data_IF_738778730119
#
_entry.id   IF_738778730119
#
_cell.length_a   1.000
_cell.length_b   1.000
_cell.length_c   1.000
_cell.angle_alpha   90.00
_cell.angle_beta   90.00
_cell.angle_gamma   90.00
#
_symmetry.space_group_name_H-M   'P 1'
#
loop_
_entity.id
_entity.type
_entity.pdbx_description
1 polymer ?
#
# COMPACT_ATOMS: atom_id res chain seq x y z
N UNK A 1 49.43 16.56 49.71
CA UNK A 1 49.42 15.62 48.85
C UNK A 1 48.17 14.77 47.88
N UNK A 2 48.47 14.95 46.94
CA UNK A 2 47.20 14.34 45.57
C UNK A 2 45.80 14.57 45.56
N UNK A 3 45.49 15.14 44.52
CA UNK A 3 45.51 14.76 43.44
C UNK A 3 44.51 13.35 43.59
N UNK A 4 42.84 13.54 42.94
CA UNK A 4 42.24 12.71 41.90
C UNK A 4 40.87 13.48 41.55
N UNK A 5 39.72 14.46 40.55
CA UNK A 5 39.69 13.97 39.93
C UNK A 5 38.36 13.33 39.89
N UNK A 6 37.31 13.50 39.58
CA UNK A 6 36.01 12.81 39.11
C UNK A 6 35.18 13.85 38.38
N UNK A 7 35.61 14.66 37.24
CA UNK A 7 34.15 15.06 36.57
C UNK A 7 33.36 14.06 36.34
N UNK A 8 31.91 14.17 36.65
CA UNK A 8 31.16 13.48 36.17
C UNK A 8 30.59 14.73 35.20
N UNK A 9 30.42 14.43 33.81
CA UNK A 9 30.07 15.16 32.67
C UNK A 9 28.53 14.37 32.58
N UNK A 10 27.44 14.61 32.86
CA UNK A 10 25.77 14.30 32.31
C UNK A 10 25.88 14.60 31.00
N UNK A 11 26.35 13.56 29.86
CA UNK A 11 25.96 13.39 28.18
C UNK A 11 24.30 13.31 28.29
N UNK A 12 23.63 14.36 28.44
CA UNK A 12 22.06 14.09 28.09
C UNK A 12 21.99 13.84 26.35
N UNK A 13 22.33 12.26 26.60
CA UNK A 13 22.09 12.00 24.71
C UNK A 13 20.57 12.21 25.16
N UNK A 14 19.97 12.82 24.32
CA UNK A 14 18.87 13.53 23.34
C UNK A 14 18.73 12.38 22.57
N UNK A 15 17.86 11.60 23.31
CA UNK A 15 16.86 10.39 21.93
C UNK A 15 15.94 11.32 21.19
N UNK A 16 16.69 12.28 20.38
CA UNK A 16 15.67 12.80 19.44
C UNK A 16 15.11 11.33 18.34
N UNK A 17 14.06 11.44 19.12
CA UNK A 17 12.82 10.29 18.06
C UNK A 17 13.00 10.91 16.92
N UNK A 18 13.63 11.26 15.61
CA UNK A 18 13.09 11.05 14.04
C UNK A 18 11.78 10.45 14.18
N UNK A 19 11.30 11.37 14.15
CA UNK A 19 10.20 11.61 13.60
C UNK A 19 10.20 11.28 11.95
N UNK A 20 10.07 9.63 11.82
CA UNK A 20 10.80 9.56 10.72
C UNK A 20 9.02 10.01 9.39
N UNK A 21 10.01 11.05 8.83
CA UNK A 21 8.69 11.77 7.84
C UNK A 21 8.47 10.67 6.90
N UNK A 22 7.16 10.41 6.41
CA UNK A 22 6.81 9.49 5.63
C UNK A 22 7.02 10.56 4.69
N UNK A 23 8.82 10.54 3.83
CA UNK A 23 9.04 10.85 2.89
C UNK A 23 8.40 9.87 1.71
N UNK A 24 7.30 10.73 0.77
CA UNK A 24 7.13 10.24 -0.14
C UNK A 24 7.77 9.82 -1.18
N UNK A 25 8.32 8.40 -0.86
CA UNK A 25 9.41 7.32 -1.20
C UNK A 25 9.17 7.36 -3.00
N UNK A 26 9.40 7.97 -4.17
CA UNK A 26 9.02 7.18 -5.21
C UNK A 26 9.31 6.20 -5.84
N UNK A 27 8.30 5.45 -5.99
CA UNK A 27 8.69 4.21 -7.09
C UNK A 27 8.52 4.60 -8.44
N UNK A 28 8.60 4.67 -9.13
CA UNK A 28 8.27 5.53 -10.54
C UNK A 28 8.71 4.09 -11.44
N UNK A 29 7.47 3.69 -12.19
CA UNK A 29 8.08 2.68 -13.40
C UNK A 29 9.40 2.74 -13.40
N UNK A 30 10.46 1.91 -13.50
CA UNK A 30 11.49 1.65 -14.28
C UNK A 30 12.82 2.36 -13.14
N UNK A 31 12.36 2.84 -12.25
CA UNK A 31 13.56 3.16 -10.85
C UNK A 31 14.19 2.20 -10.08
N UNK A 32 14.78 2.18 -9.52
CA UNK A 32 15.60 1.18 -8.72
C UNK A 32 14.43 0.96 -7.62
N UNK A 33 13.38 1.68 -6.65
CA UNK A 33 12.67 1.15 -5.93
C UNK A 33 11.65 0.27 -6.59
N UNK A 34 10.62 0.77 -7.85
CA UNK A 34 9.96 -0.43 -8.61
C UNK A 34 10.73 -1.61 -8.44
N UNK A 35 11.89 -1.76 -9.22
CA UNK A 35 12.29 -2.93 -9.47
C UNK A 35 12.94 -3.60 -8.36
N UNK A 36 13.13 -3.00 -7.08
CA UNK A 36 13.40 -4.10 -6.14
C UNK A 36 11.93 -4.76 -5.94
N UNK A 37 11.31 -4.23 -5.79
CA UNK A 37 9.85 -4.83 -5.49
C UNK A 37 9.23 -5.66 -6.77
N UNK A 38 9.96 -6.09 -8.28
CA UNK A 38 10.03 -7.32 -8.93
C UNK A 38 10.88 -7.84 -8.51
N UNK A 39 12.01 -7.60 -8.23
CA UNK A 39 13.29 -8.68 -7.82
C UNK A 39 12.60 -9.48 -6.39
N UNK A 40 12.08 -8.77 -5.59
CA UNK A 40 11.74 -9.66 -4.45
C UNK A 40 10.72 -10.67 -4.89
N UNK A 41 10.49 -10.07 -5.79
CA UNK A 41 8.93 -10.89 -6.27
C UNK A 41 9.00 -12.36 -6.87
N UNK A 42 10.22 -11.87 -7.83
CA UNK A 42 11.04 -12.92 -8.54
C UNK A 42 11.43 -14.28 -7.80
N UNK A 43 12.33 -13.54 -6.46
CA UNK A 43 13.28 -14.44 -5.54
C UNK A 43 12.25 -15.16 -4.80
N UNK A 44 11.33 -14.41 -4.56
CA UNK A 44 10.47 -15.45 -3.80
C UNK A 44 9.36 -16.45 -3.89
N UNK A 45 8.64 -16.27 -5.14
CA UNK A 45 8.14 -16.72 -5.99
C UNK A 45 9.17 -18.24 -6.77
N UNK A 46 10.20 -18.13 -6.34
CA UNK A 46 11.57 -18.86 -7.09
C UNK A 46 11.22 -18.92 -8.70
N UNK A 47 10.80 -17.79 -9.34
CA UNK A 47 10.48 -17.65 -10.75
C UNK A 47 11.72 -17.07 -11.59
N UNK A 48 12.87 -17.42 -10.98
CA UNK A 48 13.92 -16.54 -11.54
C UNK A 48 14.14 -17.17 -13.11
N UNK A 49 13.51 -18.16 -13.77
CA UNK A 49 13.66 -18.58 -15.17
C UNK A 49 12.31 -17.77 -16.00
N UNK A 50 11.73 -16.83 -15.48
CA UNK A 50 10.78 -16.02 -16.17
C UNK A 50 10.83 -14.91 -16.93
N UNK A 51 10.29 -15.07 -18.15
CA UNK A 51 10.98 -13.70 -18.78
C UNK A 51 10.80 -12.63 -17.46
N UNK A 52 11.66 -11.59 -17.64
CA UNK A 52 11.66 -10.50 -16.67
C UNK A 52 10.03 -9.62 -17.04
N UNK A 53 10.16 -9.29 -16.00
CA UNK A 53 8.78 -8.46 -16.02
C UNK A 53 8.51 -6.97 -16.97
N UNK A 54 9.66 -6.12 -16.42
CA UNK A 54 9.46 -4.96 -17.70
C UNK A 54 9.52 -5.66 -19.09
N UNK A 55 10.58 -6.28 -19.72
CA UNK A 55 10.58 -7.01 -21.04
C UNK A 55 8.67 -7.61 -21.79
N UNK A 56 8.24 -8.33 -20.21
CA UNK A 56 7.34 -8.83 -20.49
C UNK A 56 5.64 -7.79 -20.86
N UNK A 57 5.90 -6.98 -19.97
CA UNK A 57 4.79 -6.00 -19.73
C UNK A 57 4.96 -4.95 -20.68
N UNK A 58 6.23 -4.46 -21.24
CA UNK A 58 6.21 -3.94 -22.14
C UNK A 58 6.00 -4.02 -24.01
N UNK A 59 7.02 -5.43 -24.16
CA UNK A 59 6.12 -6.36 -24.97
C UNK A 59 4.30 -6.71 -25.02
N UNK A 60 4.03 -6.39 -23.92
CA UNK A 60 2.43 -6.68 -24.15
C UNK A 60 1.98 -5.52 -24.17
N UNK A 61 2.12 -4.10 -23.78
CA UNK A 61 2.35 -2.99 -23.75
C UNK A 61 2.35 -3.40 -25.78
N UNK A 62 3.53 -3.05 -26.66
CA UNK A 62 3.72 -2.62 -27.68
C UNK A 62 2.68 -3.11 -28.78
N UNK A 63 2.26 -4.48 -28.45
CA UNK A 63 1.32 -5.50 -29.16
C UNK A 63 0.02 -4.84 -29.06
N UNK A 64 -0.29 -4.51 -27.79
CA UNK A 64 -2.07 -3.99 -27.60
C UNK A 64 -2.01 -2.47 -27.77
N UNK A 65 -0.45 -1.88 -28.13
CA UNK A 65 -1.35 -0.20 -28.42
C UNK A 65 -0.06 0.07 -30.02
N UNK A 66 0.36 -0.78 -30.16
CA UNK A 66 1.69 -0.39 -31.51
C UNK A 66 2.41 0.69 -31.15
N UNK A 67 2.64 0.92 -30.35
CA UNK A 67 4.03 1.59 -29.22
C UNK A 67 4.71 1.17 -28.23
N UNK A 68 5.93 1.84 -28.40
CA UNK A 68 6.70 1.23 -26.93
C UNK A 68 6.55 2.04 -26.23
N UNK A 69 5.70 1.21 -24.79
CA UNK A 69 4.98 1.57 -23.53
C UNK A 69 6.53 2.85 -23.19
N UNK A 70 7.60 2.98 -23.00
CA UNK A 70 8.79 3.56 -22.85
C UNK A 70 8.63 5.26 -23.16
N UNK A 71 8.16 5.29 -24.62
CA UNK A 71 8.43 6.27 -25.59
C UNK A 71 7.02 6.73 -25.13
N UNK A 72 5.36 5.75 -24.96
CA UNK A 72 4.60 6.52 -24.37
C UNK A 72 4.33 7.13 -23.19
N UNK A 73 5.34 6.94 -22.05
CA UNK A 73 5.76 7.31 -20.83
C UNK A 73 6.25 8.76 -21.07
N UNK A 74 7.54 8.79 -21.90
CA UNK A 74 8.25 9.86 -21.88
C UNK A 74 7.32 11.07 -23.06
N UNK A 75 7.12 10.58 -23.79
CA UNK A 75 5.98 11.56 -24.77
C UNK A 75 5.04 12.08 -23.81
N UNK A 76 4.10 11.35 -22.54
CA UNK A 76 3.37 12.06 -21.70
C UNK A 76 4.18 12.93 -20.61
N UNK A 77 5.43 12.72 -20.20
CA UNK A 77 6.53 13.51 -19.44
C UNK A 77 6.16 14.46 -20.18
N UNK A 78 6.69 14.65 -21.41
CA UNK A 78 6.99 15.91 -21.69
C UNK A 78 5.80 17.14 -21.99
N UNK A 79 4.91 16.25 -22.47
CA UNK A 79 3.59 17.14 -22.86
C UNK A 79 3.29 17.76 -21.58
N UNK A 80 3.50 16.23 -20.72
CA UNK A 80 2.75 17.22 -18.64
C UNK A 80 3.78 18.33 -18.46
N UNK A 81 4.98 18.51 -18.53
CA UNK A 81 5.70 19.36 -18.06
C UNK A 81 5.92 20.87 -19.14
N UNK A 82 4.93 20.85 -20.01
CA UNK A 82 4.33 21.86 -20.70
C UNK A 82 3.26 22.54 -20.45
N UNK A 83 2.45 22.17 -19.95
CA UNK A 83 1.32 22.29 -19.22
C UNK A 83 1.10 23.33 -18.22
N UNK A 84 0.17 24.12 -18.38
CA UNK A 84 -0.42 24.86 -17.26
C UNK A 84 -1.39 24.41 -16.14
N UNK A 85 -1.28 24.65 -14.69
CA UNK A 85 -2.47 24.37 -13.57
C UNK A 85 -3.68 23.47 -14.01
N UNK A 86 -4.65 24.38 -15.16
CA UNK A 86 -5.74 23.89 -15.19
C UNK A 86 -5.73 22.98 -16.68
N UNK A 87 -4.95 22.87 -17.52
CA UNK A 87 -4.68 22.25 -18.44
C UNK A 87 -3.76 20.51 -17.97
N UNK A 88 -3.10 20.84 -16.46
CA UNK A 88 -2.46 19.94 -15.88
C UNK A 88 -3.74 18.82 -15.21
N UNK A 89 -4.68 19.72 -14.82
CA UNK A 89 -5.47 18.53 -14.19
C UNK A 89 -6.48 17.74 -15.43
N UNK A 90 -6.69 18.15 -16.00
CA UNK A 90 -7.54 17.34 -17.17
C UNK A 90 -6.66 16.33 -17.98
N UNK A 91 -5.28 16.90 -17.83
CA UNK A 91 -4.34 15.78 -18.29
C UNK A 91 -3.78 14.65 -17.45
N UNK A 92 -3.89 14.89 -16.17
CA UNK A 92 -3.25 14.24 -14.88
C UNK A 92 -4.69 12.80 -15.23
N UNK A 93 -6.00 13.30 -15.28
CA UNK A 93 -7.16 12.49 -15.26
C UNK A 93 -7.18 11.53 -16.41
N UNK A 94 -7.10 12.23 -17.61
CA UNK A 94 -6.72 11.48 -18.79
C UNK A 94 -5.70 9.97 -18.56
N UNK A 95 -4.31 10.86 -18.24
CA UNK A 95 -3.16 10.05 -17.98
C UNK A 95 -3.55 8.98 -16.88
N UNK A 96 -4.29 9.09 -16.05
CA UNK A 96 -5.46 7.94 -14.60
C UNK A 96 -5.64 6.90 -15.46
N UNK A 97 -6.56 7.52 -16.25
CA UNK A 97 -7.70 6.82 -17.63
C UNK A 97 -6.48 5.68 -18.04
N UNK A 98 -5.80 6.52 -18.46
CA UNK A 98 -4.73 5.50 -19.85
C UNK A 98 -4.03 4.19 -19.06
N UNK A 99 -3.53 4.80 -17.39
CA UNK A 99 -2.62 3.73 -16.73
C UNK A 99 -3.73 2.60 -16.36
N UNK A 100 -4.63 2.81 -15.48
CA UNK A 100 -6.60 1.80 -15.36
C UNK A 100 -6.64 1.34 -16.91
N UNK A 101 -6.80 1.91 -17.82
CA UNK A 101 -6.71 0.70 -19.13
C UNK A 101 -5.68 -0.45 -19.69
N UNK A 102 -4.72 0.01 -19.37
CA UNK A 102 -3.39 -0.52 -19.87
C UNK A 102 -3.18 -1.43 -18.88
N UNK A 103 -3.69 -1.02 -17.54
CA UNK A 103 -3.26 -2.60 -16.79
C UNK A 103 -4.12 -3.56 -16.66
N UNK A 104 -5.49 -3.03 -16.66
CA UNK A 104 -6.72 -4.44 -16.99
C UNK A 104 -6.25 -4.53 -18.43
N UNK A 105 -5.77 -4.18 -19.56
CA UNK A 105 -5.86 -4.81 -20.81
C UNK A 105 -4.81 -6.14 -20.92
N UNK A 106 -3.56 -5.51 -20.32
CA UNK A 106 -2.40 -5.97 -19.91
C UNK A 106 -2.44 -7.51 -19.12
N UNK A 107 -2.95 -7.07 -18.18
CA UNK A 107 -3.16 -8.18 -16.78
C UNK A 107 -4.78 -8.20 -16.46
N UNK A 108 -5.56 -9.70 -17.57
CA UNK A 108 -6.84 -9.15 -17.41
C UNK A 108 -7.67 -10.24 -16.45
N UNK A 109 -7.20 -11.01 -15.76
CA UNK A 109 -7.25 -12.10 -15.05
C UNK A 109 -7.06 -11.05 -13.24
N UNK A 110 -8.01 -11.77 -12.76
CA UNK A 110 -8.11 -11.29 -11.07
C UNK A 110 -8.16 -12.27 -10.53
N UNK A 111 -7.28 -12.34 -9.19
CA UNK A 111 -6.88 -13.51 -8.66
C UNK A 111 -6.31 -13.02 -7.14
N UNK A 112 -7.54 -13.52 -5.94
CA UNK A 112 -7.11 -13.06 -4.62
C UNK A 112 -6.10 -13.95 -4.01
N UNK A 113 -5.85 -14.88 -5.10
CA UNK A 113 -4.69 -16.33 -4.21
C UNK A 113 -2.99 -15.84 -4.52
N UNK A 114 -3.37 -15.37 -5.52
CA UNK A 114 -1.37 -15.07 -6.08
C UNK A 114 -1.64 -13.43 -7.17
N UNK A 115 -2.64 -12.70 -7.30
CA UNK A 115 -2.75 -11.47 -8.32
C UNK A 115 -1.69 -11.13 -7.65
N UNK A 116 -1.28 -10.73 -6.37
CA UNK A 116 -0.65 -9.54 -5.66
C UNK A 116 1.09 -9.77 -6.50
N UNK A 117 1.11 -10.45 -7.05
CA UNK A 117 3.00 -10.69 -7.45
C UNK A 117 3.28 -10.36 -8.86
N UNK A 118 4.36 -9.87 -9.06
CA UNK A 118 4.89 -9.00 -10.02
C UNK A 118 5.33 -10.33 -10.89
N UNK A 119 5.85 -11.47 -10.65
CA UNK A 119 6.48 -12.86 -10.97
C UNK A 119 4.90 -13.17 -12.09
N UNK A 120 3.73 -13.56 -10.74
CA UNK A 120 2.50 -14.03 -11.29
C UNK A 120 1.81 -13.19 -12.41
N UNK A 121 1.56 -12.21 -12.73
CA UNK A 121 1.33 -11.46 -13.33
C UNK A 121 2.06 -12.13 -14.95
N UNK A 122 3.66 -12.37 -14.92
CA UNK A 122 4.06 -12.53 -16.03
C UNK A 122 3.79 -14.15 -16.25
N UNK A 123 3.80 -15.59 -15.57
CA UNK A 123 3.54 -16.68 -15.19
C UNK A 123 2.09 -16.67 -15.85
N UNK A 124 0.97 -15.98 -14.92
CA UNK A 124 -0.46 -16.42 -15.18
C UNK A 124 -1.40 -15.43 -15.74
N UNK A 125 -0.67 -14.35 -15.93
CA UNK A 125 -1.42 -12.67 -16.28
C UNK A 125 -2.47 -12.34 -15.03
N UNK A 126 -2.37 -12.64 -13.96
CA UNK A 126 -2.86 -12.39 -12.62
C UNK A 126 -2.71 -10.95 -12.02
N UNK A 127 -3.55 -10.12 -11.87
CA UNK A 127 -3.25 -9.31 -10.97
C UNK A 127 -4.60 -9.00 -9.85
N UNK A 128 -3.86 -8.01 -8.99
CA UNK A 128 -5.11 -8.31 -7.38
C UNK A 128 -4.71 -6.38 -7.14
N UNK A 129 -5.56 -5.92 -6.40
CA UNK A 129 -5.47 -4.38 -5.73
C UNK A 129 -4.11 -3.52 -5.02
N UNK A 130 -3.54 -4.74 -4.85
CA UNK A 130 -1.96 -4.14 -4.66
C UNK A 130 -1.45 -3.98 -5.65
N UNK A 131 -0.84 -5.52 -6.60
CA UNK A 131 -0.19 -5.12 -7.88
C UNK A 131 -0.48 -3.90 -8.74
N UNK A 132 -1.87 -3.95 -9.45
CA UNK A 132 -2.47 -2.98 -10.28
C UNK A 132 -2.14 -1.68 -9.95
N UNK A 133 -2.46 -1.20 -8.27
CA UNK A 133 -2.56 -0.23 -7.68
C UNK A 133 -0.93 0.38 -7.99
N UNK A 134 0.06 -0.45 -7.49
CA UNK A 134 1.60 0.02 -7.06
C UNK A 134 1.85 0.08 -9.10
N UNK A 135 1.56 -0.39 -9.90
CA UNK A 135 2.03 -0.26 -11.60
C UNK A 135 1.18 1.34 -11.44
N UNK A 136 -0.18 1.24 -11.56
CA UNK A 136 -0.58 1.90 -11.91
C UNK A 136 0.18 3.92 -11.45
N UNK A 137 0.08 3.35 -10.02
CA UNK A 137 0.78 4.67 -9.14
C UNK A 137 2.80 4.97 -9.97
N UNK A 138 3.24 3.80 -10.31
CA UNK A 138 3.89 3.73 -10.39
C UNK A 138 4.45 4.33 -12.23
N UNK A 139 3.24 3.97 -13.11
CA UNK A 139 3.62 4.33 -14.97
C UNK A 139 3.08 6.14 -14.42
N UNK A 140 2.18 6.88 -13.49
CA UNK A 140 2.09 7.69 -13.24
C UNK A 140 2.96 8.67 -12.72
N UNK A 141 3.50 8.06 -12.06
CA UNK A 141 5.25 9.16 -11.05
C UNK A 141 6.24 8.85 -12.32
N UNK A 142 6.48 7.60 -13.30
CA UNK A 142 7.05 8.04 -14.26
C UNK A 142 6.98 9.18 -15.68
N UNK A 143 5.51 9.56 -15.58
CA UNK A 143 5.40 10.64 -16.06
C UNK A 143 5.51 12.14 -15.13
N UNK A 144 5.77 11.94 -14.44
CA UNK A 144 6.18 12.84 -13.17
C UNK A 144 5.14 13.43 -12.44
N UNK A 145 4.02 12.85 -12.31
CA UNK A 145 2.91 13.03 -11.71
C UNK A 145 2.93 12.55 -10.39
N UNK A 146 2.08 13.35 -9.19
CA UNK A 146 2.00 12.95 -7.63
C UNK A 146 0.97 12.03 -7.69
N UNK A 147 1.42 11.03 -7.72
CA UNK A 147 0.56 9.76 -7.79
C UNK A 147 1.92 8.63 -6.40
N UNK A 148 0.34 7.65 -5.86
CA UNK A 148 0.75 7.12 -4.89
C UNK A 148 -0.07 5.80 -4.67
N UNK A 149 -0.06 5.12 -3.31
CA UNK A 149 -0.95 4.15 -3.02
C UNK A 149 -1.69 4.43 -1.65
N UNK A 150 -3.28 4.00 -1.57
CA UNK A 150 -3.43 4.27 0.12
C UNK A 150 -4.65 2.98 0.04
N UNK A 151 -4.86 2.61 1.49
CA UNK A 151 -5.64 1.37 2.03
C UNK A 151 -6.63 1.69 1.97
N UNK A 152 -7.86 0.90 1.72
CA UNK A 152 -9.26 1.12 1.88
C UNK A 152 -9.72 0.09 2.79
N UNK A 153 -10.36 1.10 3.79
CA UNK A 153 -11.19 0.04 4.72
C UNK A 153 -12.52 0.17 4.49
N UNK A 154 -13.16 0.98 4.07
CA UNK A 154 -14.81 0.96 3.85
C UNK A 154 -15.05 1.02 2.29
N UNK A 155 -15.29 0.01 1.35
CA UNK A 155 -15.73 0.09 -0.26
C UNK A 155 -16.70 1.17 -0.53
N UNK A 156 -16.60 1.16 -2.12
CA UNK A 156 -17.78 1.97 -2.67
C UNK A 156 -19.58 2.20 -1.94
N UNK A 157 -19.41 0.44 -1.95
CA UNK A 157 -21.06 -0.30 -1.04
C UNK A 157 -21.05 -0.08 0.33
N UNK A 158 -20.30 0.28 1.14
CA UNK A 158 -20.69 0.54 2.29
C UNK A 158 -19.66 -0.41 3.38
N UNK A 159 -19.12 -1.66 2.83
CA UNK A 159 -18.38 -2.65 3.10
C UNK A 159 -17.35 -2.23 3.94
N UNK A 160 -16.83 -2.81 5.23
CA UNK A 160 -16.53 -2.06 6.34
C UNK A 160 -15.16 -3.64 6.10
N UNK A 161 -13.82 -3.05 6.30
CA UNK A 161 -12.78 -4.18 6.22
C UNK A 161 -11.70 -4.04 7.05
N UNK A 162 -10.82 -4.58 7.28
CA UNK A 162 -9.39 -4.35 7.89
C UNK A 162 -8.52 -3.65 7.24
N UNK A 163 -8.56 -3.51 6.07
CA UNK A 163 -7.70 -2.67 5.42
C UNK A 163 -7.44 -3.99 4.43
N UNK A 164 -8.22 -4.44 3.94
CA UNK A 164 -7.92 -5.68 2.94
C UNK A 164 -7.43 -5.53 1.39
N UNK A 165 -8.01 -3.95 1.13
CA UNK A 165 -7.82 -3.35 -0.36
C UNK A 165 -6.81 -2.08 -0.26
N UNK A 166 -6.36 -2.21 -1.65
CA UNK A 166 -5.24 -1.12 -1.69
C UNK A 166 -5.58 -0.56 -3.28
N UNK A 167 -5.38 0.70 -3.13
CA UNK A 167 -5.89 1.64 -4.21
C UNK A 167 -4.68 2.39 -4.67
N UNK A 168 -4.66 2.92 -6.04
CA UNK A 168 -3.80 3.94 -6.68
C UNK A 168 -4.52 5.40 -6.22
N UNK A 169 -3.85 6.04 -5.69
CA UNK A 169 -4.14 7.79 -5.46
C UNK A 169 -3.40 9.24 -7.01
N UNK A 170 -3.93 9.68 -6.85
CA UNK A 170 -3.13 10.69 -8.01
C UNK A 170 -3.93 12.18 -7.42
N UNK A 171 -2.52 12.65 -7.13
CA UNK A 171 -2.53 14.39 -6.72
C UNK A 171 -2.84 15.16 -7.92
N UNK A 172 -4.21 15.47 -8.13
CA UNK A 172 -4.51 16.67 -9.04
C UNK A 172 -3.82 17.81 -8.59
N UNK A 173 -3.53 18.69 -10.03
CA UNK A 173 -2.99 20.07 -10.22
C UNK A 173 -4.00 21.33 -9.48
N UNK A 174 -5.15 20.82 -10.00
CA UNK A 174 -5.98 21.63 -9.01
C UNK A 174 -6.27 21.60 -7.54
N UNK A 175 -5.80 20.89 -6.70
CA UNK A 175 -5.89 20.72 -5.62
C UNK A 175 -6.75 19.19 -4.93
N UNK A 176 -7.56 18.83 -6.23
CA UNK A 176 -7.99 17.77 -5.65
C UNK A 176 -7.31 16.09 -5.81
N UNK A 177 -7.82 14.84 -5.21
CA UNK A 177 -7.07 13.93 -4.96
C UNK A 177 -7.94 12.51 -6.04
N UNK A 178 -7.82 12.33 -7.02
CA UNK A 178 -8.64 11.22 -7.75
C UNK A 178 -7.98 9.50 -7.20
N UNK A 179 -8.86 8.68 -6.91
CA UNK A 179 -8.73 7.21 -6.29
C UNK A 179 -8.84 6.57 -8.04
N UNK A 180 -7.47 5.69 -8.33
CA UNK A 180 -7.59 5.45 -9.51
C UNK A 180 -7.67 3.24 -9.13
N UNK A 181 -8.39 2.73 -9.73
CA UNK A 181 -8.31 1.45 -8.65
C UNK A 181 -8.72 0.03 -10.22
N UNK A 182 -7.89 -0.16 -10.34
CA UNK A 182 -8.35 -1.18 -11.66
C UNK A 182 -8.98 -2.68 -10.92
N UNK A 183 -9.58 -2.40 -10.22
CA UNK A 183 -10.38 -3.85 -9.32
C UNK A 183 -11.57 -3.54 -9.64
N UNK A 184 -12.35 -2.15 -9.78
CA UNK A 184 -13.75 -1.69 -10.44
C UNK A 184 -13.75 -1.63 -12.01
N UNK A 185 -14.92 -1.74 -12.25
CA UNK A 185 -15.00 -1.55 -13.66
C UNK A 185 -15.04 -0.33 -14.26
N UNK A 186 -15.04 1.24 -13.42
CA UNK A 186 -14.89 2.68 -13.94
C UNK A 186 -13.48 2.60 -13.32
N UNK A 187 -12.90 3.85 -13.93
CA UNK A 187 -11.34 4.08 -13.07
C UNK A 187 -11.46 4.65 -11.73
N UNK A 188 -12.58 5.46 -11.19
CA UNK A 188 -12.57 6.39 -10.41
C UNK A 188 -13.78 6.12 -9.64
N UNK A 189 -13.61 4.91 -8.27
CA UNK A 189 -14.11 4.26 -7.85
C UNK A 189 -14.78 4.94 -6.16
N UNK A 190 -15.30 6.02 -5.78
CA UNK A 190 -16.07 6.65 -4.47
C UNK A 190 -16.15 5.80 -3.39
N UNK A 191 -14.90 5.19 -2.89
CA UNK A 191 -14.75 4.35 -1.61
C UNK A 191 -14.85 5.26 -0.70
N UNK A 192 -15.23 4.93 0.45
CA UNK A 192 -15.97 5.72 1.27
C UNK A 192 -14.99 5.92 2.51
N UNK A 193 -13.81 4.88 2.73
CA UNK A 193 -13.16 5.13 3.87
C UNK A 193 -11.94 4.56 3.46
N UNK A 194 -10.45 5.39 3.57
CA UNK A 194 -9.44 5.10 3.46
C UNK A 194 -8.41 5.33 4.64
N UNK A 195 -7.05 4.13 4.80
CA UNK A 195 -6.24 4.70 5.38
C UNK A 195 -5.03 5.20 4.63
N UNK A 196 -4.36 6.10 5.69
CA UNK A 196 -3.30 6.67 4.78
C UNK A 196 -2.71 7.32 5.89
N UNK A 197 -1.22 8.61 5.31
CA UNK A 197 -0.05 8.76 6.47
C UNK A 197 -1.60 10.75 6.10
N UNK A 198 -1.39 10.76 7.97
CA UNK A 198 -2.06 12.00 8.36
C UNK A 198 -0.75 12.76 8.63
N UNK A 199 -0.39 14.24 7.86
CA UNK A 199 0.92 14.76 8.08
C UNK A 199 1.00 16.11 8.89
N UNK A 200 -0.14 16.16 9.56
CA UNK A 200 -0.81 16.70 10.36
C UNK A 200 0.06 16.11 12.35
N UNK A 201 -0.70 15.14 12.01
CA UNK A 201 -0.14 14.06 12.98
C UNK A 201 1.11 13.73 13.35
N UNK A 202 1.87 13.24 11.81
CA UNK A 202 2.37 12.71 11.48
C UNK A 202 2.53 10.89 11.60
N UNK A 203 1.17 10.54 11.65
CA UNK A 203 1.14 9.04 12.01
C UNK A 203 0.11 9.07 10.71
N UNK A 204 -0.26 7.46 10.99
CA UNK A 204 -1.51 6.98 10.23
C UNK A 204 -2.76 6.99 10.58
N UNK A 205 -3.81 6.80 10.21
CA UNK A 205 -5.52 7.53 10.28
C UNK A 205 -6.43 6.63 9.56
N UNK A 206 -7.63 6.37 10.06
CA UNK A 206 -8.32 6.49 9.48
C UNK A 206 -9.13 7.57 8.56
N UNK A 207 -9.71 7.80 7.50
CA UNK A 207 -9.72 8.59 6.64
C UNK A 207 -11.49 8.43 6.02
N UNK A 208 -12.14 9.64 5.74
CA UNK A 208 -13.20 9.46 4.97
C UNK A 208 -13.42 10.70 4.01
N UNK A 209 -12.91 10.24 2.69
CA UNK A 209 -13.02 11.24 1.66
C UNK A 209 -14.29 11.76 1.13
N UNK A 210 -14.02 13.00 1.38
CA UNK A 210 -15.16 13.79 0.85
C UNK A 210 -15.41 14.44 -0.58
N UNK A 211 -16.11 13.70 -1.21
CA UNK A 211 -16.09 14.24 -2.92
C UNK A 211 -16.54 15.28 -3.21
N UNK A 212 -16.13 15.75 -4.12
CA UNK A 212 -17.22 16.69 -5.02
C UNK A 212 -17.96 16.24 -6.43
N UNK A 213 -18.51 16.95 -6.94
CA UNK A 213 -19.74 16.29 -8.27
C UNK A 213 -19.10 15.43 -8.97
N UNK A 214 -18.06 15.72 -9.47
CA UNK A 214 -16.98 15.43 -10.32
C UNK A 214 -15.85 13.67 -9.95
N UNK A 215 -16.03 13.29 -8.93
CA UNK A 215 -15.68 12.73 -8.26
C UNK A 215 -14.32 12.98 -7.40
N UNK A 216 -13.94 14.08 -7.65
CA UNK A 216 -12.99 14.18 -6.91
C UNK A 216 -12.70 15.01 -5.99
N UNK A 217 -12.02 13.71 -4.52
CA UNK A 217 -11.43 13.70 -3.41
C UNK A 217 -10.96 15.55 -2.93
N UNK A 218 -12.30 16.38 -2.75
CA UNK A 218 -11.41 17.66 -2.31
C UNK A 218 -11.20 18.18 -0.79
N UNK A 219 -11.26 16.93 0.13
CA UNK A 219 -10.78 16.64 1.51
C UNK A 219 -11.06 15.87 2.09
N UNK A 220 -10.29 15.37 3.47
CA UNK A 220 -10.75 13.73 3.67
C UNK A 220 -11.20 14.25 5.58
N UNK A 221 -12.55 13.80 5.43
CA UNK A 221 -13.21 13.84 6.73
C UNK A 221 -12.04 13.01 7.88
N UNK A 222 -11.92 13.23 9.08
CA UNK A 222 -11.68 12.44 10.19
C UNK A 222 -12.76 11.72 10.57
N UNK A 223 -12.28 9.95 10.52
CA UNK A 223 -13.13 9.16 11.48
C UNK A 223 -13.48 9.56 12.51
N UNK A 224 -15.12 10.11 13.05
CA UNK A 224 -15.80 10.32 14.53
C UNK A 224 -15.31 11.60 14.86
N UNK A 225 -14.68 12.30 13.83
CA UNK A 225 -14.72 14.30 14.68
C UNK A 225 -15.20 14.65 13.48
N UNK A 226 -15.48 16.01 13.39
CA UNK A 226 -16.44 16.99 12.86
C UNK A 226 -14.62 17.43 11.74
N UNK A 227 -13.37 17.29 11.85
CA UNK A 227 -12.13 17.98 11.39
C UNK A 227 -12.32 16.94 10.26
N UNK A 228 -11.77 18.05 9.23
CA UNK A 228 -11.44 17.81 7.43
C UNK A 228 -9.90 18.08 7.59
N UNK A 229 -9.39 17.50 7.31
CA UNK A 229 -8.26 17.59 6.38
C UNK A 229 -8.30 17.60 4.54
N UNK A 230 -7.29 19.08 4.16
CA UNK A 230 -6.65 19.26 3.13
C UNK A 230 -6.15 18.36 2.34
N UNK A 231 -6.39 17.76 1.04
CA UNK A 231 -5.61 16.75 -0.02
C UNK A 231 -4.32 17.12 0.66
N UNK A 232 -3.44 18.26 0.55
CA UNK A 232 -2.28 18.33 0.90
C UNK A 232 -1.75 17.88 2.13
N UNK A 233 -2.72 18.04 3.25
CA UNK A 233 -2.19 17.26 4.63
C UNK A 233 -2.63 15.54 4.98
N UNK A 234 -2.65 15.38 3.75
CA UNK A 234 -3.09 13.70 3.39
C UNK A 234 -1.78 12.72 2.72
N UNK A 235 -0.80 12.36 3.39
CA UNK A 235 0.10 11.61 2.85
C UNK A 235 -0.83 10.64 1.98
N UNK A 236 0.64 9.78 1.02
CA UNK A 236 0.57 8.81 0.32
C UNK A 236 0.93 7.34 1.61
N UNK A 237 0.80 6.13 1.10
CA UNK A 237 1.44 5.44 1.91
C UNK A 237 3.02 4.94 1.51
N UNK A 238 4.26 5.04 2.42
CA UNK A 238 5.35 4.72 2.45
C UNK A 238 5.78 3.18 1.54
N UNK A 239 7.19 3.43 0.40
CA UNK A 239 7.22 2.03 0.52
C UNK A 239 7.31 1.03 1.12
N UNK A 240 7.94 1.19 2.36
CA UNK A 240 8.13 0.61 3.79
C UNK A 240 6.49 -0.49 4.06
N UNK A 241 5.75 0.25 3.84
CA UNK A 241 3.87 -0.04 3.84
C UNK A 241 3.71 -1.20 2.84
N UNK A 242 4.46 -0.46 1.79
CA UNK A 242 3.68 -1.42 0.55
C UNK A 242 4.56 -2.27 0.70
N UNK A 243 5.57 -2.64 0.93
CA UNK A 243 6.32 -3.84 1.13
C UNK A 243 5.95 -5.16 2.31
N UNK A 244 5.73 -3.98 3.39
CA UNK A 244 4.98 -4.51 4.32
C UNK A 244 3.88 -5.55 3.90
N UNK A 245 3.01 -4.36 3.02
CA UNK A 245 1.63 -5.33 1.99
C UNK A 245 1.93 -6.55 1.09
N UNK A 246 2.41 -6.61 0.25
CA UNK A 246 3.23 -7.81 -0.51
C UNK A 246 3.44 -8.67 0.77
N UNK A 247 4.34 -8.62 1.75
CA UNK A 247 4.97 -9.97 2.38
C UNK A 247 3.20 -9.83 3.23
N UNK A 248 2.01 -9.62 3.80
CA UNK A 248 1.43 -9.50 4.41
C UNK A 248 0.53 -10.42 2.89
N UNK A 249 0.11 -10.19 1.80
CA UNK A 249 -0.15 -11.31 1.02
C UNK A 249 0.30 -12.49 0.98
N UNK A 250 1.66 -12.62 1.19
CA UNK A 250 2.32 -13.83 1.09
C UNK A 250 2.16 -14.40 2.20
N UNK A 251 2.06 -14.22 3.28
CA UNK A 251 1.45 -14.65 4.84
C UNK A 251 -0.01 -14.82 4.41
N UNK A 252 -0.78 -14.16 4.22
CA UNK A 252 -2.40 -14.48 4.06
C UNK A 252 -2.40 -15.59 3.48
N UNK A 253 -1.75 -15.65 2.23
CA UNK A 253 -1.97 -16.49 1.01
C UNK A 253 -1.09 -17.65 0.95
N UNK A 254 -0.71 -18.20 1.78
CA UNK A 254 0.70 -19.27 2.15
C UNK A 254 -0.29 -20.56 1.81
N UNK A 255 -0.03 -21.17 1.00
CA UNK A 255 -0.09 -23.29 0.88
C UNK A 255 -0.43 -23.58 2.04
N UNK A 256 -1.67 -23.75 2.81
CA UNK A 256 -1.86 -24.66 3.85
C UNK A 256 -2.46 -23.46 5.04
N UNK A 257 -1.66 -21.95 4.90
CA UNK A 257 -1.22 -21.50 5.78
C UNK A 257 -2.70 -20.90 7.09
N UNK A 258 -2.75 -19.36 6.77
CA UNK A 258 -3.51 -18.91 7.44
C UNK A 258 -5.36 -18.71 7.11
N UNK A 259 -5.19 -18.41 5.65
CA UNK A 259 -6.44 -18.70 4.90
C UNK A 259 -7.07 -20.43 4.90
N UNK A 260 -8.46 -20.49 4.72
CA UNK A 260 -8.86 -22.12 4.48
C UNK A 260 -8.12 -23.10 5.33
N UNK A 261 -8.10 -24.78 5.01
CA UNK A 261 -7.75 -25.82 6.00
C UNK A 261 -6.13 -25.19 6.11
N UNK A 262 -5.48 -25.35 7.15
CA UNK A 262 -4.26 -24.82 7.66
C UNK A 262 -3.42 -26.61 7.93
N UNK A 263 -2.18 -26.40 7.91
CA UNK A 263 -1.01 -27.41 8.28
C UNK A 263 -0.23 -26.95 8.71
N UNK A 264 0.49 -27.81 9.88
CA UNK A 264 1.54 -27.21 11.02
C UNK A 264 2.76 -26.31 9.70
N UNK A 265 3.17 -26.69 8.67
CA UNK A 265 4.21 -25.63 7.82
C UNK A 265 3.51 -24.91 7.01
N UNK A 266 2.45 -24.68 6.58
CA UNK A 266 1.49 -23.48 6.05
C UNK A 266 1.36 -22.91 7.01
N UNK A 267 1.29 -22.81 8.48
CA UNK A 267 1.10 -21.94 8.88
C UNK A 267 2.31 -21.22 9.81
N UNK A 268 3.86 -21.93 9.82
CA UNK A 268 4.81 -21.59 9.87
C UNK A 268 5.22 -20.53 8.54
N UNK A 269 5.07 -20.62 7.61
CA UNK A 269 5.21 -20.04 6.28
C UNK A 269 4.18 -18.69 6.45
N UNK A 270 3.25 -18.79 6.61
CA UNK A 270 2.52 -17.66 7.30
C UNK A 270 2.84 -16.63 7.96
N UNK A 271 3.57 -17.21 9.21
CA UNK A 271 3.95 -16.66 10.21
C UNK A 271 5.18 -15.76 9.96
N UNK A 272 6.38 -16.50 9.13
CA UNK A 272 7.12 -16.25 8.76
C UNK A 272 7.39 -14.88 7.55
N UNK A 273 6.46 -15.04 6.98
CA UNK A 273 5.96 -14.04 5.90
C UNK A 273 5.10 -12.54 6.50
N UNK A 274 4.28 -13.12 7.44
CA UNK A 274 3.92 -12.09 8.78
C UNK A 274 4.80 -11.11 9.05
N UNK A 275 5.56 -12.21 10.18
CA UNK A 275 6.90 -11.75 10.82
C UNK A 275 8.11 -10.52 9.93
N UNK A 276 8.18 -10.64 8.60
CA UNK A 276 8.43 -9.70 7.55
C UNK A 276 7.71 -8.52 7.44
N UNK A 277 6.47 -8.79 7.46
CA UNK A 277 5.43 -7.67 7.02
C UNK A 277 5.42 -7.09 8.11
N UNK A 278 5.60 -6.86 9.34
CA UNK A 278 5.73 -6.32 10.77
C UNK A 278 7.27 -5.66 10.72
N UNK A 279 8.28 -6.54 10.20
CA UNK A 279 9.93 -5.51 10.53
C UNK A 279 9.72 -4.58 9.27
N UNK A 280 9.05 -4.54 7.91
CA UNK A 280 9.24 -3.63 7.55
C UNK A 280 7.93 -2.81 7.48
N UNK A 281 6.84 -2.74 8.41
CA UNK A 281 6.42 -1.30 8.52
C UNK A 281 5.53 -2.12 10.07
N UNK A 282 6.23 -1.25 11.50
CA UNK A 282 5.59 -2.12 12.23
C UNK A 282 4.24 -1.45 12.88
N UNK A 283 3.86 0.23 12.13
CA UNK A 283 2.86 0.71 12.27
C UNK A 283 1.96 0.14 11.50
N UNK A 284 1.78 -0.74 10.51
CA UNK A 284 0.92 -1.31 9.77
C UNK A 284 0.58 -2.63 10.50
N UNK A 285 -0.82 -2.08 10.90
CA UNK A 285 -2.44 -2.76 12.05
C UNK A 285 -2.27 -4.06 11.60
N UNK A 286 -2.76 -4.29 9.74
CA UNK A 286 -3.08 -5.45 9.45
C UNK A 286 -1.95 -6.68 9.68
N UNK A 287 -0.54 -6.89 9.01
CA UNK A 287 0.08 -7.58 9.56
C UNK A 287 0.41 -7.52 11.34
N UNK A 288 0.17 -7.16 11.80
CA UNK A 288 0.66 -7.12 13.29
C UNK A 288 -0.61 -7.98 13.84
N UNK A 289 -1.58 -7.51 13.21
CA UNK A 289 -3.42 -8.30 14.05
C UNK A 289 -3.10 -9.47 13.27
N UNK A 290 -2.87 -9.90 12.03
CA UNK A 290 -2.95 -11.21 11.67
C UNK A 290 -1.89 -12.12 12.06
N UNK A 291 -1.03 -11.35 12.16
CA UNK A 291 0.16 -12.53 12.86
C UNK A 291 -0.06 -13.32 14.03
N UNK A 292 -0.93 -12.22 15.14
CA UNK A 292 -1.64 -12.77 16.31
C UNK A 292 -2.44 -14.38 16.00
N UNK A 293 -3.18 -13.95 15.23
CA UNK A 293 -4.12 -14.70 14.73
C UNK A 293 -3.75 -16.34 14.42
N UNK A 294 -2.10 -16.05 13.25
CA UNK A 294 -1.59 -16.97 12.97
C UNK A 294 -1.34 -17.78 14.04
N UNK A 295 -0.48 -16.99 14.82
CA UNK A 295 0.03 -17.61 16.34
C UNK A 295 -0.68 -18.13 17.12
N UNK A 296 -1.92 -18.11 17.41
CA UNK A 296 -3.27 -18.48 18.05
C UNK A 296 -3.52 -19.94 17.33
N UNK A 297 -3.40 -20.06 16.20
CA UNK A 297 -3.59 -21.27 15.11
C UNK A 297 -2.31 -22.25 15.53
N UNK A 298 -1.10 -21.97 15.95
CA UNK A 298 0.25 -22.73 16.15
C UNK A 298 0.15 -22.94 17.70
N UNK A 299 -1.08 -22.57 18.50
CA UNK A 299 -0.98 -22.80 19.86
C UNK A 299 -0.21 -22.04 20.68
N UNK A 300 0.79 -20.84 19.87
CA UNK A 300 1.56 -20.18 20.70
C UNK A 300 0.72 -18.71 21.41
N UNK A 301 -0.44 -19.27 22.02
CA UNK A 301 -1.40 -18.85 22.83
C UNK A 301 -0.54 -17.41 23.24
N UNK A 302 0.64 -17.13 23.97
CA UNK A 302 1.57 -15.90 24.73
C UNK A 302 1.79 -15.04 23.76
N UNK A 303 2.72 -15.48 22.69
CA UNK A 303 2.64 -14.50 21.48
C UNK A 303 1.55 -14.26 20.36
N UNK A 304 0.04 -14.77 20.64
CA UNK A 304 -0.46 -14.91 20.03
C UNK A 304 -1.68 -13.56 20.89
N UNK A 305 -1.49 -13.25 21.99
CA UNK A 305 -2.16 -12.61 22.08
C UNK A 305 -1.18 -11.44 22.82
N UNK A 306 -0.06 -11.18 22.71
CA UNK A 306 0.69 -10.00 22.58
C UNK A 306 0.36 -9.26 21.11
N UNK A 307 0.33 -10.07 20.19
CA UNK A 307 0.37 -9.79 19.25
C UNK A 307 -0.86 -8.97 18.51
N UNK A 308 -2.53 -10.00 18.76
CA UNK A 308 -3.62 -9.05 19.04
C UNK A 308 -3.86 -7.67 19.40
N UNK A 309 -3.26 -7.84 20.77
CA UNK A 309 -3.35 -6.67 21.51
C UNK A 309 -2.38 -4.96 21.22
N UNK A 310 -1.46 -5.82 20.45
CA UNK A 310 -0.36 -4.56 19.87
C UNK A 310 -1.20 -3.88 18.17
N UNK A 311 -2.21 -5.12 17.22
CA UNK A 311 -2.23 -4.85 16.17
C UNK A 311 -3.91 -3.86 16.35
N UNK A 312 -4.71 -4.57 17.86
CA UNK A 312 -5.81 -3.53 18.23
C UNK A 312 -5.31 -2.00 18.60
N UNK A 313 -4.04 -1.82 19.42
CA UNK A 313 -3.41 -0.40 19.76
C UNK A 313 -3.07 0.36 19.03
N UNK A 314 -2.84 -0.24 17.62
CA UNK A 314 -2.74 0.53 16.37
C UNK A 314 -3.91 1.10 15.66
N UNK A 315 -4.96 -0.06 15.44
CA UNK A 315 -6.16 0.35 15.06
C UNK A 315 -6.83 1.32 16.06
N UNK A 316 -6.65 1.26 16.99
CA UNK A 316 -7.22 2.19 18.45
C UNK A 316 -6.50 3.66 17.68
N UNK A 317 -5.10 3.99 17.85
CA UNK A 317 -4.30 4.98 17.74
C UNK A 317 -4.74 5.90 16.38
N UNK A 318 -5.11 4.59 15.73
CA UNK A 318 -5.46 5.38 14.14
C UNK A 318 -6.86 5.84 13.95
N UNK A 319 -7.68 5.67 15.16
CA UNK A 319 -9.27 6.25 15.32
C UNK A 319 -10.46 5.29 14.84
N UNK A 320 -9.92 4.50 14.51
CA UNK A 320 -11.25 3.44 14.25
C UNK A 320 -10.27 1.58 14.33
N UNK A 321 -11.24 1.08 15.07
CA UNK A 321 -11.13 -0.47 15.09
C UNK A 321 -12.46 -1.27 14.59
N UNK A 322 -11.99 -1.89 13.36
CA UNK A 322 -13.12 -3.15 13.01
C UNK A 322 -13.40 -4.21 13.78
N UNK A 323 -14.27 -4.33 13.44
CA UNK A 323 -15.07 -5.71 14.20
C UNK A 323 -14.14 -6.92 14.41
N UNK A 324 -13.75 -7.80 13.49
CA UNK A 324 -12.35 -8.74 13.54
C UNK A 324 -11.08 -8.48 14.85
N UNK A 325 -10.66 -6.91 14.64
CA UNK A 325 -9.44 -6.71 15.95
C UNK A 325 -10.38 -6.84 17.23
N UNK A 326 -11.61 -6.46 17.56
CA UNK A 326 -12.16 -5.84 18.29
C UNK A 326 -12.45 -7.72 19.37
N UNK A 327 -13.08 -8.13 18.14
CA UNK A 327 -13.50 -9.53 18.57
C UNK A 327 -12.19 -10.52 18.88
N UNK A 328 -11.28 -10.21 18.63
CA UNK A 328 -9.94 -10.81 18.84
C UNK A 328 -8.92 -10.59 20.01
N UNK A 329 -9.07 -9.32 20.45
CA UNK A 329 -8.93 -8.57 21.48
C UNK A 329 -9.71 -8.74 22.42
N UNK A 330 -10.65 -9.21 22.79
CA UNK A 330 -11.50 -9.87 23.42
C UNK A 330 -11.23 -11.01 24.51
N UNK A 331 -11.04 -11.73 23.09
CA UNK A 331 -10.04 -13.48 23.52
C UNK A 331 -8.94 -13.36 24.05
N UNK A 332 -8.13 -12.31 23.08
CA UNK A 332 -6.39 -11.73 24.15
C UNK A 332 -6.82 -11.36 25.59
N UNK A 333 -7.52 -10.80 26.10
CA UNK A 333 -7.80 -10.40 27.45
C UNK A 333 -8.27 -11.75 28.03
N UNK A 334 -8.56 -12.67 27.80
CA UNK A 334 -9.29 -14.21 28.48
C UNK A 334 -7.72 -14.78 29.04
#
# INVERSE_FOLDING_TARGET
MKRHKALLGLLLLSLAATCARAQETGYAYGYEAFSRLIEESYRLTHSQGLEPFYRWFEGAYARHAGESLRQALEARRRVYGELKAPQRAVFERESAIWAYRTVKALIPRFSLERGYEFAYAVRYGERQCLLQSVIIAGMLQRIGMRAGAVMVWKSLHGQVSNNGHVTAVLRLSDGHDLLVDASEPQPFPQHQGLFTWDRTQGDYRFLEPVYDVDGGIRAYGVVGRREELKTQEVGLLSLDFLRSQFFYYRGERAPGGFMGPSTPQGLWASARFLEEAVRAEPRNPLPVYVLGLVYRKQGRLEAARRQIQAGYALYQRYGFVPEGPKAAYVWAGE
#
